data_IF_881500377823
#
_entry.id   IF_881500377823
#
_cell.length_a   1.000
_cell.length_b   1.000
_cell.length_c   1.000
_cell.angle_alpha   90.00
_cell.angle_beta   90.00
_cell.angle_gamma   90.00
#
_symmetry.space_group_name_H-M   'P 1'
#
loop_
_entity.id
_entity.type
_entity.pdbx_description
1 polymer ?
#
# COMPACT_ATOMS: atom_id res chain seq x y z
N UNK A 1 -18.16 -5.01 -17.92
CA UNK A 1 -17.99 -3.49 -18.03
C UNK A 1 -16.81 -3.07 -16.32
N UNK A 2 -15.86 -2.37 -16.88
CA UNK A 2 -14.96 -2.21 -16.20
C UNK A 2 -14.73 -0.96 -14.85
N UNK A 3 -15.57 -0.96 -13.75
CA UNK A 3 -15.19 0.24 -13.34
C UNK A 3 -14.12 0.85 -13.07
N UNK A 4 -14.53 2.42 -13.44
CA UNK A 4 -12.77 3.05 -13.06
C UNK A 4 -12.24 3.05 -11.95
N UNK A 5 -11.34 3.09 -11.97
CA UNK A 5 -10.29 3.11 -10.63
C UNK A 5 -9.33 4.08 -10.67
N UNK A 6 -9.54 4.50 -9.13
CA UNK A 6 -8.56 5.90 -8.71
C UNK A 6 -7.51 5.70 -8.39
N UNK A 7 -6.23 5.83 -8.83
CA UNK A 7 -4.85 5.39 -8.00
C UNK A 7 -4.07 6.83 -6.98
N UNK A 8 -3.97 6.46 -5.60
CA UNK A 8 -3.10 7.60 -4.96
C UNK A 8 -2.39 7.08 -3.95
N UNK A 9 -1.69 8.01 -4.47
CA UNK A 9 -0.06 8.01 -3.45
C UNK A 9 -0.12 7.97 -2.12
N UNK A 10 0.24 7.15 -1.18
CA UNK A 10 0.22 7.39 -0.16
C UNK A 10 1.45 8.00 0.76
N UNK A 11 2.14 7.28 0.43
CA UNK A 11 3.61 7.17 1.18
C UNK A 11 4.93 7.00 0.37
N UNK A 12 6.05 7.78 0.98
CA UNK A 12 7.21 7.17 -0.28
C UNK A 12 8.01 7.28 0.55
N UNK A 13 9.42 6.35 0.46
CA UNK A 13 9.97 5.98 1.09
C UNK A 13 11.52 5.19 0.93
N UNK A 14 12.42 4.87 1.63
CA UNK A 14 13.46 3.88 1.18
C UNK A 14 12.70 2.22 2.09
N UNK A 15 11.91 2.77 2.96
CA UNK A 15 11.57 1.49 3.54
C UNK A 15 9.90 1.53 3.69
N UNK A 16 9.17 1.06 3.86
CA UNK A 16 7.42 0.44 3.87
C UNK A 16 7.19 -0.73 4.79
N UNK A 17 6.81 -0.22 5.80
CA UNK A 17 6.28 -1.57 6.47
C UNK A 17 4.22 -1.04 6.26
N UNK A 18 4.02 -2.40 5.85
CA UNK A 18 2.68 -2.16 6.05
C UNK A 18 1.63 -3.78 6.37
N UNK A 19 0.41 -3.98 6.81
CA UNK A 19 0.19 -4.99 7.78
C UNK A 19 -1.40 -5.41 6.91
N UNK A 20 -1.68 -6.90 6.97
CA UNK A 20 -2.65 -7.05 6.50
C UNK A 20 -3.62 -8.58 7.45
N UNK A 21 -4.51 -7.63 7.62
CA UNK A 21 -5.35 -8.30 8.45
C UNK A 21 -6.13 -9.41 8.44
N UNK A 22 -6.37 -9.40 6.79
CA UNK A 22 -6.78 -11.02 5.78
C UNK A 22 -5.61 -11.29 5.45
N UNK A 23 -5.81 -12.19 4.45
CA UNK A 23 -5.18 -12.89 3.66
C UNK A 23 -5.04 -12.08 2.11
N UNK A 24 -4.22 -11.39 1.57
CA UNK A 24 -3.96 -10.29 0.67
C UNK A 24 -3.14 -11.27 -0.41
N UNK A 25 -3.58 -11.33 -1.80
CA UNK A 25 -3.16 -12.34 -2.90
C UNK A 25 -2.13 -11.17 -3.37
N UNK A 26 -0.58 -12.14 -3.71
CA UNK A 26 0.38 -11.22 -3.99
C UNK A 26 0.80 -10.59 -5.66
N UNK A 27 0.77 -10.29 -6.41
CA UNK A 27 1.19 -10.02 -8.12
C UNK A 27 1.87 -11.27 -8.00
N UNK A 28 2.76 -11.33 -7.29
CA UNK A 28 3.76 -12.88 -7.54
C UNK A 28 3.55 -14.59 -7.21
N UNK A 29 1.71 -14.32 -6.72
CA UNK A 29 1.03 -15.75 -6.65
C UNK A 29 1.04 -16.16 -5.39
N UNK A 30 1.60 -15.18 -4.51
CA UNK A 30 1.63 -15.71 -3.17
C UNK A 30 0.85 -14.90 -2.14
N UNK A 31 0.25 -15.98 -1.26
CA UNK A 31 -0.84 -15.29 -0.08
C UNK A 31 -0.21 -14.63 1.04
N UNK A 32 -0.64 -13.54 1.61
CA UNK A 32 0.10 -13.51 2.71
C UNK A 32 -0.46 -12.21 3.67
N UNK A 33 -0.29 -12.72 4.92
CA UNK A 33 -1.06 -11.95 5.63
C UNK A 33 -0.25 -11.29 6.64
N UNK A 34 -0.71 -10.55 8.10
CA UNK A 34 -0.22 -9.74 8.79
C UNK A 34 0.94 -8.59 8.49
N UNK A 35 1.88 -8.58 9.48
CA UNK A 35 2.87 -7.28 8.82
C UNK A 35 4.15 -7.73 8.23
N UNK A 36 4.16 -6.67 7.18
CA UNK A 36 5.44 -6.85 6.21
C UNK A 36 5.75 -5.48 5.53
N UNK A 37 7.04 -5.76 5.16
CA UNK A 37 8.22 -4.49 4.99
C UNK A 37 8.78 -4.71 3.78
N UNK A 38 8.80 -3.53 3.14
CA UNK A 38 10.03 -3.43 1.93
C UNK A 38 10.94 -2.60 2.27
N UNK A 39 11.91 -2.72 1.21
CA UNK A 39 12.91 -1.97 1.31
C UNK A 39 13.46 -1.82 -0.21
N UNK A 40 13.63 -0.26 -0.76
CA UNK A 40 14.68 0.09 -1.40
C UNK A 40 15.91 -0.08 -1.95
N UNK A 41 16.82 -0.83 -2.54
CA UNK A 41 17.91 -1.38 -2.42
C UNK A 41 18.77 -1.94 -3.64
N UNK A 42 19.87 -0.87 -4.25
CA UNK A 42 20.02 -1.07 -5.67
C UNK A 42 19.37 -1.09 -6.50
N UNK A 43 18.08 -0.26 -6.23
CA UNK A 43 17.26 -0.12 -7.94
C UNK A 43 16.11 -1.53 -7.78
N UNK A 44 16.14 -1.80 -6.47
CA UNK A 44 15.20 -3.17 -6.71
C UNK A 44 14.10 -2.85 -5.31
N UNK A 45 13.04 -3.70 -5.54
CA UNK A 45 12.57 -3.90 -4.25
C UNK A 45 13.08 -4.97 -3.33
N UNK A 46 13.31 -5.16 -2.11
CA UNK A 46 13.52 -6.42 -1.67
C UNK A 46 12.72 -6.27 -0.59
N UNK A 47 12.08 -7.98 -0.93
CA UNK A 47 10.73 -7.99 -0.29
C UNK A 47 10.84 -10.45 0.17
N UNK A 48 11.33 -10.71 1.39
CA UNK A 48 10.96 -12.13 1.48
C UNK A 48 12.22 -12.55 0.93
N UNK A 49 13.43 -11.64 1.51
CA UNK A 49 14.68 -11.82 0.59
C UNK A 49 14.79 -12.26 -1.12
N UNK A 50 13.81 -11.78 -1.66
CA UNK A 50 13.85 -11.35 -3.02
C UNK A 50 13.65 -9.83 -3.93
N UNK A 51 14.04 -10.30 -4.90
CA UNK A 51 14.32 -8.73 -5.58
C UNK A 51 13.29 -8.50 -6.56
N UNK A 52 12.47 -7.74 -6.44
CA UNK A 52 11.38 -7.12 -7.66
C UNK A 52 11.46 -5.65 -7.67
N UNK A 53 10.95 -5.57 -9.32
CA UNK A 53 10.45 -3.95 -9.89
C UNK A 53 9.44 -3.47 -9.39
N UNK A 54 8.49 -4.48 -8.74
CA UNK A 54 6.87 -4.00 -8.56
C UNK A 54 6.47 -4.79 -8.25
N UNK A 55 5.39 -4.44 -7.03
CA UNK A 55 4.53 -5.63 -6.18
C UNK A 55 3.44 -4.92 -5.82
N UNK A 56 2.20 -5.68 -5.73
CA UNK A 56 0.75 -5.46 -6.13
C UNK A 56 0.37 -6.42 -5.07
N UNK A 57 -0.61 -6.46 -4.02
CA UNK A 57 -1.34 -6.71 -2.85
C UNK A 57 -3.15 -6.54 -3.37
N UNK A 58 -3.48 -7.76 -3.74
CA UNK A 58 -4.80 -7.76 -3.98
C UNK A 58 -5.77 -7.84 -2.94
N UNK A 59 -6.82 -7.93 -2.51
CA UNK A 59 -7.79 -7.91 -1.16
C UNK A 59 -8.37 -9.29 -1.61
N UNK A 60 -9.05 -9.75 -1.20
CA UNK A 60 -9.69 -11.06 -1.64
C UNK A 60 -11.23 -10.76 -1.56
N UNK A 61 -11.98 -10.99 -2.63
CA UNK A 61 -13.36 -10.80 -2.98
C UNK A 61 -14.12 -11.45 -1.94
N UNK A 62 -15.23 -10.88 -2.16
CA UNK A 62 -16.40 -10.82 -1.13
C UNK A 62 -16.11 -10.60 0.55
N UNK A 63 -14.77 -9.74 0.61
CA UNK A 63 -14.32 -9.23 1.99
C UNK A 63 -14.45 -7.63 2.16
N UNK A 64 -14.80 -7.22 2.93
CA UNK A 64 -14.35 -5.98 3.22
C UNK A 64 -12.90 -5.89 4.23
N UNK A 65 -11.96 -6.41 2.81
CA UNK A 65 -10.79 -5.68 3.32
C UNK A 65 -9.70 -4.92 3.01
N UNK A 66 -8.96 -4.07 3.82
CA UNK A 66 -8.42 -3.27 4.32
C UNK A 66 -7.09 -3.64 5.05
N UNK A 67 -6.21 -2.54 4.39
CA UNK A 67 -4.69 -3.13 4.79
C UNK A 67 -4.09 -1.54 5.22
N UNK A 68 -3.20 -2.08 6.51
CA UNK A 68 -2.54 -0.66 6.95
C UNK A 68 -1.16 -0.46 6.56
N UNK A 69 -1.45 1.22 6.20
CA UNK A 69 -0.11 1.50 6.20
C UNK A 69 0.82 2.54 7.43
N UNK A 70 2.44 1.97 7.96
CA UNK A 70 2.56 2.16 9.34
C UNK A 70 3.53 3.81 8.80
N UNK A 71 3.67 4.70 10.12
CA UNK A 71 4.29 5.86 9.81
C UNK A 71 4.13 6.62 8.84
N UNK A 72 2.72 6.53 8.28
CA UNK A 72 2.45 7.84 7.11
C UNK A 72 2.40 9.51 7.90
N UNK A 73 3.16 9.73 7.64
CA UNK A 73 3.31 11.37 8.58
C UNK A 73 1.87 12.08 8.26
N UNK A 74 1.29 13.00 9.25
CA UNK A 74 0.81 13.38 9.48
C UNK A 74 1.20 15.01 10.08
N UNK A 75 0.35 16.03 9.65
CA UNK A 75 0.94 17.60 9.79
C UNK A 75 2.21 17.51 9.11
N UNK A 76 2.04 17.74 8.03
CA UNK A 76 3.38 18.58 7.17
C UNK A 76 3.28 19.54 7.67
N UNK A 77 5.02 19.96 7.53
CA UNK A 77 5.77 21.34 7.36
C UNK A 77 5.61 22.15 8.99
N UNK A 78 5.22 20.59 10.30
CA UNK A 78 5.07 21.94 11.79
C UNK A 78 5.88 20.65 12.77
N UNK A 79 6.45 21.07 13.56
CA UNK A 79 7.47 20.48 14.90
C UNK A 79 6.44 19.46 15.44
N UNK A 80 5.35 19.23 15.41
CA UNK A 80 4.78 17.81 15.82
C UNK A 80 3.59 17.41 14.87
N UNK A 81 4.26 17.08 13.48
CA UNK A 81 3.94 16.13 12.86
C UNK A 81 4.35 15.44 13.34
N UNK A 82 3.37 13.98 13.35
CA UNK A 82 3.54 12.32 13.69
C UNK A 82 3.22 11.14 12.64
N UNK A 83 3.71 10.43 13.17
CA UNK A 83 3.50 9.44 12.10
C UNK A 83 2.57 8.43 12.59
N UNK A 84 1.82 7.86 12.09
CA UNK A 84 0.41 7.33 12.73
C UNK A 84 0.12 6.02 11.56
N UNK A 85 -0.71 4.64 12.11
CA UNK A 85 -0.58 3.81 10.85
C UNK A 85 -2.52 4.14 10.67
N UNK A 86 -2.15 3.99 9.29
CA UNK A 86 -3.72 4.35 8.71
C UNK A 86 -4.01 3.24 8.03
N UNK A 87 -5.47 2.81 7.31
CA UNK A 87 -6.39 1.97 6.93
C UNK A 87 -6.99 2.27 5.42
N UNK A 88 -6.50 1.47 4.84
CA UNK A 88 -7.17 1.37 3.13
C UNK A 88 -7.72 0.83 2.87
N UNK A 89 -8.71 0.54 1.94
CA UNK A 89 -9.21 -0.36 1.40
C UNK A 89 -8.89 -0.10 -0.17
N UNK A 90 -9.36 -1.42 -0.82
CA UNK A 90 -8.27 -1.67 -2.12
C UNK A 90 -6.74 -2.48 -2.34
N UNK A 91 -6.29 -2.21 -3.20
CA UNK A 91 -5.48 -2.37 -3.91
C UNK A 91 -4.11 -1.55 -2.67
N UNK A 92 -3.10 -2.40 -2.80
CA UNK A 92 -2.07 -1.82 -2.48
C UNK A 92 -0.86 -2.29 -3.50
N UNK A 93 -0.48 -1.34 -4.24
CA UNK A 93 0.84 -1.39 -5.26
C UNK A 93 2.08 -0.50 -4.64
N UNK A 94 2.95 -1.11 -4.59
CA UNK A 94 4.85 -0.61 -4.15
C UNK A 94 5.52 -0.45 -5.78
N UNK A 95 5.77 0.64 -6.19
CA UNK A 95 6.77 0.96 -7.10
C UNK A 95 8.00 1.59 -6.56
N UNK A 96 8.75 2.02 -7.61
CA UNK A 96 10.28 2.34 -7.49
C UNK A 96 9.99 3.67 -8.36
N UNK A 97 9.94 4.99 -7.28
CA UNK A 97 10.01 6.45 -8.04
C UNK A 97 11.53 6.81 -8.05
N UNK A 98 12.40 7.25 -8.48
CA UNK A 98 13.10 7.72 -8.68
C UNK A 98 14.21 6.92 -7.66
N UNK A 99 15.03 7.14 -6.34
CA UNK A 99 15.85 6.18 -5.67
C UNK A 99 15.06 5.84 -3.87
N UNK A 100 13.57 5.97 -4.21
CA UNK A 100 13.10 5.09 -3.08
C UNK A 100 11.40 4.64 -4.09
N UNK A 101 10.72 4.27 -3.04
CA UNK A 101 9.86 3.23 -2.77
C UNK A 101 8.44 4.15 -2.70
N UNK A 102 7.22 3.73 -3.77
CA UNK A 102 6.13 4.83 -3.44
C UNK A 102 5.04 3.84 -3.25
N UNK A 103 4.15 3.85 -2.39
CA UNK A 103 2.52 3.20 -1.83
C UNK A 103 1.88 4.00 -2.69
N UNK A 104 1.19 2.82 -3.52
CA UNK A 104 -0.52 3.22 -3.83
C UNK A 104 -1.29 2.46 -3.99
N UNK A 105 -2.46 3.29 -3.28
CA UNK A 105 -3.67 2.37 -3.12
C UNK A 105 -4.48 2.52 -4.52
N UNK A 106 -4.98 1.33 -5.00
CA UNK A 106 -5.63 1.39 -6.34
C UNK A 106 -6.79 0.90 -5.72
N UNK A 107 -7.74 1.66 -6.22
CA UNK A 107 -9.69 1.17 -5.27
C UNK A 107 -10.33 1.84 -6.15
N UNK A 108 -11.85 1.23 -6.24
CA UNK A 108 -12.32 1.49 -7.37
C UNK A 108 -13.32 2.53 -6.89
N UNK A 109 -13.86 3.67 -8.19
CA UNK A 109 -14.26 4.96 -7.45
C UNK A 109 -15.69 4.75 -6.91
N UNK A 110 -16.44 4.27 -7.17
CA UNK A 110 -17.58 3.43 -5.96
C UNK A 110 -16.50 3.67 -4.27
N UNK A 111 -15.69 2.84 -4.31
CA UNK A 111 -15.40 2.72 -2.92
C UNK A 111 -14.27 4.16 -2.47
N UNK A 112 -14.37 4.78 -3.65
CA UNK A 112 -13.17 6.02 -3.39
C UNK A 112 -14.61 6.95 -2.94
N UNK A 113 -15.90 7.00 -3.32
CA UNK A 113 -16.60 7.98 -2.94
C UNK A 113 -17.41 7.66 -1.81
N UNK A 114 -17.19 5.72 -1.55
CA UNK A 114 -17.71 5.77 -0.19
C UNK A 114 -16.61 6.49 0.72
N UNK A 115 -15.62 6.72 0.96
CA UNK A 115 -14.64 6.42 1.92
C UNK A 115 -14.73 8.63 1.97
N UNK A 116 -15.01 8.66 1.34
CA UNK A 116 -15.16 10.53 1.48
C UNK A 116 -16.71 10.97 1.60
N UNK A 117 -17.74 10.00 1.92
CA UNK A 117 -19.08 10.52 2.37
C UNK A 117 -19.13 10.45 3.53
N UNK A 118 -19.65 12.02 3.72
CA UNK A 118 -20.29 11.82 5.40
C UNK A 118 -21.63 11.56 5.62
#
# INVERSE_FOLDING_TARGET
MTQPQITVGILSGKEIEFSFPVKFSSSVGTEISGTQKVIYQDGKIHWQGKEYDELSFIPPQNAHAFFELKDVTIGINFHWERKEVQKFKGELKIIIEGEQLTAINVISIEEYLSLIHI
#
